data_IF_273194555934
#
_entry.id   IF_273194555934
#
_cell.length_a   1.000
_cell.length_b   1.000
_cell.length_c   1.000
_cell.angle_alpha   90.00
_cell.angle_beta   90.00
_cell.angle_gamma   90.00
#
_symmetry.space_group_name_H-M   'P 1'
#
loop_
_entity.id
_entity.type
_entity.pdbx_description
1 polymer ?
#
# COMPACT_ATOMS: atom_id res chain seq x y z
N UNK A 1 -2.04 7.91 5.38
CA UNK A 1 -3.71 7.29 5.80
C UNK A 1 -3.79 6.09 5.75
N UNK A 2 -5.25 5.99 6.00
CA UNK A 2 -5.71 4.24 6.39
C UNK A 2 -7.11 3.72 6.81
N UNK A 3 -7.24 3.06 6.44
CA UNK A 3 -8.70 2.39 7.20
C UNK A 3 -8.50 1.02 6.94
N UNK A 4 -9.73 0.37 8.20
CA UNK A 4 -9.82 -0.71 8.35
C UNK A 4 -11.47 -0.88 8.51
N UNK A 5 -11.86 -1.87 8.04
CA UNK A 5 -13.77 -2.51 8.48
C UNK A 5 -13.38 -3.87 8.25
N UNK A 6 -13.78 -4.36 9.05
CA UNK A 6 -13.98 -6.00 8.70
C UNK A 6 -15.59 -6.09 8.44
N UNK A 7 -16.83 -5.36 8.69
CA UNK A 7 -18.05 -5.72 8.52
C UNK A 7 -18.53 -5.39 7.00
N UNK A 8 -17.42 -4.02 6.44
CA UNK A 8 -17.42 -3.87 5.15
C UNK A 8 -16.39 -4.70 4.23
N UNK A 9 -15.10 -5.64 4.95
CA UNK A 9 -14.47 -6.21 4.42
C UNK A 9 -13.23 -5.18 3.39
N UNK A 10 -12.73 -4.41 3.90
CA UNK A 10 -12.47 -3.21 3.41
C UNK A 10 -11.08 -3.47 4.45
N UNK A 11 -9.35 -2.86 3.63
CA UNK A 11 -8.63 -2.81 4.50
C UNK A 11 -7.58 -1.50 3.39
N UNK A 12 -6.89 -0.35 3.65
CA UNK A 12 -5.93 0.36 3.13
C UNK A 12 -5.35 1.14 3.49
N UNK A 13 -4.20 0.90 2.67
CA UNK A 13 -3.11 2.17 3.12
C UNK A 13 -3.39 3.18 1.74
N UNK A 14 -2.67 4.31 1.75
CA UNK A 14 -3.08 5.58 1.29
C UNK A 14 -1.27 6.85 1.63
N UNK A 15 -0.26 6.72 0.75
CA UNK A 15 0.58 7.29 1.26
C UNK A 15 0.84 9.02 0.69
N UNK A 16 0.47 9.59 1.06
CA UNK A 16 0.38 11.12 0.13
C UNK A 16 1.68 11.54 -0.29
N UNK A 17 1.74 12.09 -1.12
CA UNK A 17 3.09 12.87 -2.13
C UNK A 17 2.40 14.02 -2.58
N UNK A 18 3.59 14.97 -2.79
CA UNK A 18 3.44 16.79 -3.35
C UNK A 18 3.27 17.59 -2.46
N UNK A 19 4.33 17.33 -1.11
CA UNK A 19 4.27 18.22 -0.07
C UNK A 19 3.50 17.84 0.96
N UNK A 20 3.82 18.17 2.41
CA UNK A 20 2.59 17.46 3.40
C UNK A 20 0.88 18.32 3.21
N UNK A 21 0.88 19.37 3.04
CA UNK A 21 -0.65 19.60 2.76
C UNK A 21 -1.19 19.02 1.48
N UNK A 22 -0.64 18.94 0.38
CA UNK A 22 -1.09 18.35 -0.73
C UNK A 22 -1.35 16.57 -0.49
N UNK A 23 -0.30 16.11 -0.13
CA UNK A 23 -0.25 14.85 0.22
C UNK A 23 -1.34 14.28 0.85
N UNK A 24 -1.42 15.09 2.37
CA UNK A 24 -2.39 14.12 2.73
C UNK A 24 -3.85 15.01 2.86
N UNK A 25 -4.30 15.65 1.74
CA UNK A 25 -5.18 15.78 0.89
C UNK A 25 -5.82 14.63 0.15
N UNK A 26 -4.46 14.57 -0.88
CA UNK A 26 -5.01 13.27 -1.94
C UNK A 26 -5.37 12.09 -1.41
N UNK A 27 -4.46 11.58 -0.39
CA UNK A 27 -4.37 10.52 0.42
C UNK A 27 -5.90 10.11 1.35
N UNK A 28 -6.46 10.91 1.87
CA UNK A 28 -7.38 11.37 2.76
C UNK A 28 -8.80 11.29 1.25
N UNK A 29 -8.47 11.81 -0.11
CA UNK A 29 -9.15 11.72 -0.73
C UNK A 29 -9.95 10.59 -1.34
N UNK A 30 -8.76 10.14 -1.71
CA UNK A 30 -8.56 8.55 -1.79
C UNK A 30 -9.28 7.70 -0.84
N UNK A 31 -8.99 7.94 0.04
CA UNK A 31 -9.76 6.60 1.24
C UNK A 31 -11.15 6.79 1.04
N UNK A 32 -11.74 8.38 1.16
CA UNK A 32 -12.60 8.58 1.64
C UNK A 32 -13.81 8.07 0.19
N UNK A 33 -13.19 8.17 -1.12
CA UNK A 33 -13.81 7.93 -2.53
C UNK A 33 -13.96 6.38 -2.54
N UNK A 34 -12.43 5.36 -2.42
CA UNK A 34 -12.43 4.14 -2.20
C UNK A 34 -13.66 3.85 -1.18
N UNK A 35 -14.11 4.02 -0.05
CA UNK A 35 -14.69 3.43 0.83
C UNK A 35 -15.92 3.59 0.57
N UNK A 36 -16.42 4.77 0.16
CA UNK A 36 -18.02 5.31 -0.72
C UNK A 36 -18.07 4.55 -1.75
N UNK A 37 -17.39 3.75 -2.87
CA UNK A 37 -17.37 3.86 -4.03
C UNK A 37 -17.64 1.71 -3.66
N UNK A 38 -17.17 0.92 -2.32
CA UNK A 38 -17.49 -0.43 -2.40
C UNK A 38 -18.45 -0.28 -1.80
N UNK A 39 -18.49 0.19 -0.50
CA UNK A 39 -20.20 0.35 0.15
C UNK A 39 -21.37 0.78 -1.48
N UNK A 40 -21.21 1.36 -2.07
CA UNK A 40 -21.74 1.17 -3.16
C UNK A 40 -21.74 -0.43 -4.29
N UNK A 41 -20.92 -0.78 -3.89
CA UNK A 41 -20.48 -2.27 -4.59
C UNK A 41 -20.07 -1.89 -5.73
N UNK A 42 -19.22 -0.63 -5.97
CA UNK A 42 -18.30 -1.00 -7.10
C UNK A 42 -17.15 -1.39 -6.85
N UNK A 43 -16.42 -2.33 -7.86
CA UNK A 43 -15.37 -3.13 -7.83
C UNK A 43 -13.91 -2.61 -7.13
N UNK A 44 -13.52 -3.03 -6.62
CA UNK A 44 -12.37 -2.37 -5.94
C UNK A 44 -11.35 -1.84 -6.98
N UNK A 45 -11.03 -2.18 -7.96
CA UNK A 45 -9.63 -1.77 -8.85
C UNK A 45 -10.25 -0.20 -9.59
N UNK A 46 -11.66 -0.54 -9.64
CA UNK A 46 -12.55 0.70 -10.49
C UNK A 46 -13.04 1.98 -9.32
N UNK A 47 -13.11 1.38 -7.89
CA UNK A 47 -13.35 2.87 -7.18
C UNK A 47 -11.97 3.24 -6.91
N UNK A 48 -10.57 2.50 -7.33
CA UNK A 48 -9.89 3.24 -7.01
C UNK A 48 -9.29 4.42 -8.59
N UNK A 49 -9.62 4.15 -9.61
CA UNK A 49 -9.96 4.96 -10.48
C UNK A 49 -10.60 6.18 -10.21
N UNK A 50 -11.90 5.76 -9.59
CA UNK A 50 -12.82 6.64 -9.37
C UNK A 50 -12.24 7.88 -8.46
N UNK A 51 -10.94 7.33 -7.47
CA UNK A 51 -10.52 7.94 -6.61
C UNK A 51 -9.72 8.51 -7.29
N UNK A 52 -8.80 8.58 -8.35
CA UNK A 52 -8.15 8.98 -9.33
C UNK A 52 -8.08 10.34 -9.92
N UNK A 53 -9.43 10.03 -10.41
CA UNK A 53 -10.59 11.04 -11.42
C UNK A 53 -10.64 12.65 -10.13
N UNK A 54 -11.38 11.72 -8.90
CA UNK A 54 -11.50 13.14 -7.48
C UNK A 54 -10.54 13.88 -7.44
N UNK A 55 -9.25 12.75 -6.78
CA UNK A 55 -7.88 13.62 -6.92
C UNK A 55 -7.53 14.69 -7.58
N UNK A 56 -7.55 14.29 -9.49
CA UNK A 56 -7.43 15.20 -10.52
C UNK A 56 -8.06 16.11 -10.15
N UNK A 57 -9.52 16.10 -10.10
CA UNK A 57 -10.38 17.19 -10.37
C UNK A 57 -10.64 18.20 -9.13
N UNK A 58 -10.19 17.60 -8.37
CA UNK A 58 -9.68 18.26 -6.77
C UNK A 58 -8.54 19.31 -6.53
N UNK A 59 -7.36 19.15 -7.24
CA UNK A 59 -6.07 19.51 -7.57
C UNK A 59 -6.63 20.71 -8.51
N UNK A 60 -7.40 19.82 -9.77
CA UNK A 60 -7.23 21.56 -10.66
C UNK A 60 -8.02 22.52 -10.40
N UNK A 61 -9.18 22.30 -9.39
CA UNK A 61 -10.17 23.03 -8.28
C UNK A 61 -8.85 23.89 -7.49
N UNK A 62 -8.72 23.92 -6.88
CA UNK A 62 -7.84 24.38 -5.58
C UNK A 62 -6.44 25.26 -6.55
N UNK A 63 -6.35 24.89 -7.73
CA UNK A 63 -5.56 25.60 -8.49
C UNK A 63 -4.24 25.17 -7.85
N UNK A 64 -3.72 24.44 -7.40
CA UNK A 64 -2.38 23.85 -6.86
C UNK A 64 -0.91 24.49 -7.58
N UNK A 65 -0.68 24.77 -7.30
CA UNK A 65 0.58 24.60 -7.94
C UNK A 65 1.92 23.47 -7.85
N UNK A 66 1.36 22.68 -7.36
CA UNK A 66 2.48 21.11 -7.31
C UNK A 66 0.88 20.31 -7.29
N UNK A 67 1.53 19.26 -7.87
CA UNK A 67 0.40 18.10 -8.20
C UNK A 67 0.55 17.43 -6.70
N UNK A 68 -1.15 17.28 -6.24
CA UNK A 68 -1.48 15.88 -5.19
C UNK A 68 -1.60 14.57 -5.56
N UNK A 69 -0.42 13.93 -5.11
CA UNK A 69 -0.70 12.64 -5.67
C UNK A 69 -0.88 11.55 -4.12
N UNK A 70 -1.28 10.35 -4.25
CA UNK A 70 -1.02 9.48 -3.34
C UNK A 70 -0.45 8.22 -3.74
N UNK A 71 -0.32 7.61 -3.69
CA UNK A 71 -0.18 5.97 -3.33
C UNK A 71 -1.27 5.13 -2.84
N UNK A 72 -1.90 3.79 -3.41
CA UNK A 72 -2.70 3.31 -2.87
C UNK A 72 -2.83 1.49 -2.63
N UNK A 73 -2.84 1.06 -1.62
CA UNK A 73 -2.78 -0.47 -1.63
C UNK A 73 -3.80 -0.86 -0.91
N UNK A 74 -4.91 -1.35 -1.23
CA UNK A 74 -6.11 -2.11 -0.74
C UNK A 74 -6.45 -3.47 -0.82
N UNK A 75 -7.16 -3.97 -0.12
CA UNK A 75 -7.56 -5.66 0.42
C UNK A 75 -8.76 -5.29 0.51
N UNK A 76 -10.06 -6.25 -0.75
CA UNK A 76 -11.15 -6.70 -0.20
C UNK A 76 -11.35 -8.21 0.48
N UNK A 77 -11.99 -8.51 1.37
CA UNK A 77 -12.18 -9.48 1.75
C UNK A 77 -13.42 -10.07 1.63
N UNK A 78 -14.13 -11.12 1.32
CA UNK A 78 -14.97 -11.27 1.37
C UNK A 78 -15.88 -13.15 1.16
N UNK A 79 -15.63 -12.92 2.45
CA UNK A 79 -15.50 -14.75 2.56
C UNK A 79 -14.14 -15.46 3.19
N UNK A 80 -13.91 -16.22 2.57
CA UNK A 80 -12.61 -16.76 2.41
C UNK A 80 -11.22 -16.41 1.01
N UNK A 81 -12.26 -15.20 -0.19
CA UNK A 81 -11.70 -14.95 -0.91
C UNK A 81 -11.31 -13.30 -0.67
N UNK A 82 -9.53 -13.04 -1.41
CA UNK A 82 -9.18 -11.73 -1.23
C UNK A 82 -8.91 -11.36 -2.25
N UNK A 83 -9.12 -9.76 -2.61
CA UNK A 83 -8.79 -8.95 -3.86
C UNK A 83 -7.85 -7.98 -3.35
N UNK A 84 -6.45 -7.88 -3.82
CA UNK A 84 -5.69 -6.75 -3.29
C UNK A 84 -5.74 -6.00 -4.62
N UNK A 85 -5.58 -4.55 -4.17
CA UNK A 85 -5.69 -3.73 -5.59
C UNK A 85 -4.33 -2.62 -5.17
N UNK A 86 -3.63 -2.06 -6.34
CA UNK A 86 -2.41 -1.00 -5.92
C UNK A 86 -1.95 -0.18 -6.64
N UNK A 87 -1.48 1.27 -6.82
CA UNK A 87 -1.19 1.80 -7.66
C UNK A 87 0.08 3.15 -6.59
N UNK A 88 1.50 2.84 -7.00
CA UNK A 88 2.47 3.21 -6.53
C UNK A 88 2.88 1.81 -6.17
N UNK A 89 4.46 2.13 -4.76
CA UNK A 89 4.98 1.44 -3.63
C UNK A 89 4.84 1.14 -3.00
N UNK A 90 3.95 1.23 -2.52
CA UNK A 90 2.93 0.56 -0.62
C UNK A 90 2.87 -1.32 -1.11
N UNK A 91 2.56 -1.39 -0.24
CA UNK A 91 2.89 -3.42 -0.19
C UNK A 91 1.91 -3.53 0.43
N UNK A 92 1.90 -5.03 -0.24
CA UNK A 92 0.83 -5.91 0.50
C UNK A 92 1.62 -7.06 0.67
N UNK A 93 1.77 -7.58 1.59
CA UNK A 93 2.29 -9.20 1.99
C UNK A 93 1.48 -10.52 2.83
N UNK A 94 1.15 -11.32 1.87
CA UNK A 94 0.75 -12.48 2.63
C UNK A 94 1.86 -13.19 3.47
N UNK A 95 1.15 -13.42 4.72
CA UNK A 95 2.20 -14.65 5.69
C UNK A 95 1.18 -15.59 5.51
N UNK A 96 1.75 -17.11 5.72
CA UNK A 96 1.67 -18.16 5.25
C UNK A 96 2.65 -19.45 5.78
N UNK A 97 2.30 -20.20 7.25
CA UNK A 97 3.02 -21.24 7.27
C UNK A 97 4.46 -21.04 7.11
N UNK A 98 5.03 -19.82 7.90
CA UNK A 98 6.02 -19.73 8.45
C UNK A 98 6.96 -18.71 6.88
N UNK A 99 5.99 -18.29 6.22
CA UNK A 99 6.86 -17.61 4.64
C UNK A 99 6.09 -16.55 4.75
N UNK A 100 6.52 -15.28 4.07
CA UNK A 100 6.61 -14.03 3.70
C UNK A 100 6.19 -14.08 2.28
N UNK A 101 5.23 -13.61 1.85
CA UNK A 101 5.42 -13.35 0.09
C UNK A 101 4.60 -12.09 -0.07
N UNK A 102 5.41 -11.37 -0.80
CA UNK A 102 4.70 -9.80 -1.52
C UNK A 102 3.95 -10.17 -2.67
N UNK A 103 2.61 -9.96 -2.24
CA UNK A 103 1.34 -10.06 -3.08
C UNK A 103 1.99 -8.86 -4.50
N UNK A 104 2.01 -7.52 -3.99
CA UNK A 104 2.28 -5.97 -5.03
C UNK A 104 4.05 -6.66 -5.89
N UNK A 105 3.70 -5.51 -6.94
CA UNK A 105 4.75 -5.39 -7.39
C UNK A 105 4.95 -3.39 -7.27
N UNK A 106 6.10 -3.04 -6.45
CA UNK A 106 6.20 -1.93 -6.75
C UNK A 106 6.20 -1.14 -8.25
N UNK A 107 5.33 0.04 -8.29
CA UNK A 107 5.40 0.92 -9.55
C UNK A 107 6.75 1.94 -8.80
N UNK A 108 7.86 1.35 -9.31
CA UNK A 108 9.15 2.07 -8.90
C UNK A 108 10.31 1.79 -9.94
N UNK A 109 10.90 3.33 -10.07
CA UNK A 109 12.01 3.04 -11.05
C UNK A 109 13.06 2.02 -11.01
N UNK A 110 13.21 1.28 -9.60
CA UNK A 110 14.20 0.37 -9.48
C UNK A 110 13.38 -0.94 -9.48
N UNK A 111 12.42 -0.97 -9.54
CA UNK A 111 11.32 -2.18 -9.88
C UNK A 111 11.76 -2.39 -11.56
N UNK A 112 11.07 -1.18 -12.33
CA UNK A 112 11.21 -1.27 -13.48
C UNK A 112 12.95 -1.69 -14.12
N UNK A 113 13.55 -1.63 -13.43
CA UNK A 113 14.87 -1.72 -14.14
C UNK A 113 15.42 -3.14 -13.77
N UNK A 114 14.85 -3.36 -12.55
CA UNK A 114 14.81 -4.96 -12.16
C UNK A 114 14.03 -6.24 -13.32
N UNK A 115 12.93 -5.33 -13.52
CA UNK A 115 11.97 -6.46 -14.50
C UNK A 115 12.75 -6.38 -16.09
N UNK A 116 13.40 -5.24 -16.47
CA UNK A 116 14.89 -5.10 -17.36
C UNK A 116 15.98 -6.08 -17.37
N UNK A 117 16.06 -6.81 -15.85
CA UNK A 117 17.32 -7.76 -15.54
C UNK A 117 18.85 -6.58 -15.54
N UNK A 118 18.50 -5.06 -15.50
CA UNK A 118 19.04 -4.47 -15.16
C UNK A 118 19.74 -4.04 -13.67
N UNK A 119 19.17 -4.54 -12.81
CA UNK A 119 19.26 -4.40 -11.15
C UNK A 119 19.25 -5.57 -11.10
N UNK A 120 19.65 -6.13 -9.92
CA UNK A 120 18.99 -7.25 -8.97
C UNK A 120 18.65 -6.31 -7.68
N UNK A 121 17.60 -7.20 -7.18
CA UNK A 121 16.87 -6.84 -5.85
C UNK A 121 17.72 -6.11 -4.73
N UNK A 122 19.08 -7.06 -4.64
CA UNK A 122 20.11 -6.42 -3.72
C UNK A 122 20.38 -4.99 -3.96
N UNK A 123 20.92 -4.99 -5.51
CA UNK A 123 21.73 -3.19 -5.93
C UNK A 123 20.64 -2.31 -5.89
N UNK A 124 18.79 -2.91 -6.05
CA UNK A 124 18.14 -1.81 -5.87
C UNK A 124 17.64 -1.29 -4.38
N UNK A 125 18.09 -2.04 -3.22
CA UNK A 125 18.11 -1.56 -1.78
C UNK A 125 19.12 -0.28 -1.63
N UNK A 126 20.19 -0.02 -2.48
CA UNK A 126 21.23 0.51 -2.42
C UNK A 126 20.94 1.94 -3.33
N UNK A 127 20.15 1.70 -4.71
CA UNK A 127 19.85 2.34 -5.55
C UNK A 127 19.77 3.96 -5.40
N UNK A 128 20.72 5.26 -5.79
CA UNK A 128 20.29 6.26 -5.52
C UNK A 128 18.90 6.59 -6.13
N UNK A 129 18.33 5.97 -7.00
CA UNK A 129 17.10 6.33 -6.94
C UNK A 129 15.85 5.59 -6.75
N UNK A 130 15.82 4.82 -5.50
CA UNK A 130 15.40 3.82 -5.19
C UNK A 130 13.71 4.11 -4.43
N UNK A 131 13.95 5.36 -4.08
CA UNK A 131 12.54 6.00 -3.50
C UNK A 131 11.98 6.52 -5.06
N UNK A 132 12.11 6.20 -6.14
CA UNK A 132 11.01 7.65 -7.30
C UNK A 132 9.98 6.50 -7.61
N UNK A 133 8.94 6.72 -6.96
CA UNK A 133 7.35 6.22 -7.82
C UNK A 133 6.95 6.44 -9.72
N UNK A 134 6.67 5.61 -9.76
CA UNK A 134 6.34 5.61 -11.65
C UNK A 134 5.47 6.05 -11.87
N UNK A 135 4.04 5.68 -10.81
CA UNK A 135 2.93 5.65 -10.99
C UNK A 135 2.09 5.82 -9.46
N UNK A 136 1.19 6.95 -9.31
CA UNK A 136 0.66 7.53 -8.10
C UNK A 136 -0.52 7.91 -8.56
N UNK A 137 -1.64 7.89 -8.08
CA UNK A 137 -3.30 8.62 -8.08
C UNK A 137 -2.74 10.38 -8.05
N UNK A 138 -3.68 10.58 -9.21
CA UNK A 138 -3.61 12.42 -8.96
C UNK A 138 -2.73 12.52 -9.92
N UNK A 139 -1.37 12.16 -9.81
CA UNK A 139 -0.46 12.49 -11.15
C UNK A 139 -0.28 12.24 -12.39
N UNK A 140 0.14 10.28 -12.21
CA UNK A 140 0.17 9.65 -13.76
C UNK A 140 -0.66 9.82 -14.23
N UNK A 141 -0.86 10.28 -15.49
CA UNK A 141 -2.06 10.18 -17.27
C UNK A 141 -3.03 9.18 -16.36
N UNK A 142 -3.86 9.42 -16.57
CA UNK A 142 -5.10 8.63 -16.31
C UNK A 142 -5.18 7.63 -17.06
N UNK A 143 -4.48 7.71 -18.74
CA UNK A 143 -4.31 6.72 -19.91
C UNK A 143 -3.57 5.90 -19.46
N UNK A 144 -2.74 5.92 -18.52
CA UNK A 144 -1.48 5.54 -18.18
C UNK A 144 -1.18 4.96 -17.43
N UNK A 145 -2.51 5.20 -15.78
CA UNK A 145 -2.82 4.49 -14.93
C UNK A 145 -3.08 3.20 -14.69
N UNK A 146 -2.33 2.17 -14.14
CA UNK A 146 -2.07 1.02 -14.05
C UNK A 146 -2.60 0.63 -12.77
N UNK A 147 -4.22 0.14 -12.32
CA UNK A 147 -4.69 -0.34 -10.84
C UNK A 147 -3.94 -1.96 -10.93
N UNK A 148 -3.26 -2.49 -10.81
CA UNK A 148 -2.70 -3.86 -10.85
C UNK A 148 -3.54 -4.67 -9.69
N UNK A 149 -3.81 -5.77 -9.90
CA UNK A 149 -5.04 -6.85 -8.69
C UNK A 149 -4.23 -8.42 -8.91
N UNK A 150 -4.38 -8.51 -7.79
CA UNK A 150 -3.92 -9.92 -7.18
C UNK A 150 -4.94 -10.52 -6.25
N UNK A 151 -5.67 -11.68 -6.92
CA UNK A 151 -6.91 -12.11 -5.85
C UNK A 151 -6.15 -14.02 -5.40
N UNK A 152 -6.93 -13.94 -4.31
CA UNK A 152 -6.49 -15.44 -3.58
C UNK A 152 -7.64 -15.97 -2.38
N UNK A 153 -6.85 -17.22 -1.63
CA UNK A 153 -8.20 -17.41 -0.93
C UNK A 153 -6.80 -17.34 0.63
N UNK A 154 -7.57 -16.88 1.23
CA UNK A 154 -7.13 -16.84 3.11
C UNK A 154 -7.88 -18.02 3.56
N UNK A 155 -6.79 -18.51 4.48
CA UNK A 155 -7.39 -19.57 5.51
C UNK A 155 -6.89 -19.32 7.08
N UNK A 156 -7.65 -20.00 7.78
CA UNK A 156 -6.91 -20.03 8.97
C UNK A 156 -5.44 -20.08 9.42
N UNK A 157 -4.61 -19.16 10.32
CA UNK A 157 -3.52 -18.86 10.15
C UNK A 157 -2.94 -17.76 9.09
N UNK A 158 -4.07 -17.62 8.04
CA UNK A 158 -2.66 -16.57 7.15
C UNK A 158 -3.16 -14.97 7.57
N UNK A 159 -2.05 -14.30 7.55
CA UNK A 159 -2.22 -12.96 8.02
C UNK A 159 -1.63 -12.32 6.29
N UNK A 160 -2.37 -10.85 6.14
CA UNK A 160 -2.03 -10.25 5.42
C UNK A 160 -1.67 -8.92 6.04
N UNK A 161 -0.30 -8.41 5.11
CA UNK A 161 -0.14 -6.94 5.87
C UNK A 161 -0.38 -6.12 4.53
N UNK A 162 -0.68 -5.04 5.03
CA UNK A 162 -0.52 -3.53 4.06
C UNK A 162 0.15 -2.76 4.87
N UNK A 163 1.20 -1.99 4.48
CA UNK A 163 2.30 -1.02 4.38
C UNK A 163 2.55 -0.37 3.28
N UNK A 164 2.91 1.15 4.00
CA UNK A 164 3.77 2.35 3.01
C UNK A 164 5.14 1.91 3.15
N UNK A 165 5.67 2.77 2.15
CA UNK A 165 7.06 2.28 2.28
C UNK A 165 8.04 2.82 3.09
N UNK A 166 7.36 3.90 3.76
CA UNK A 166 8.16 3.93 5.28
C UNK A 166 8.22 3.03 6.19
N UNK A 167 7.74 1.72 6.33
CA UNK A 167 7.66 0.07 7.02
C UNK A 167 8.75 -0.51 5.81
N UNK A 168 8.81 -0.19 5.15
CA UNK A 168 9.86 -1.22 4.12
C UNK A 168 11.30 -1.06 3.62
N UNK A 169 11.68 0.76 3.75
CA UNK A 169 12.79 1.67 3.56
C UNK A 169 13.33 0.85 5.15
N UNK A 170 13.01 0.63 6.02
CA UNK A 170 13.56 0.23 7.40
C UNK A 170 13.69 -0.78 7.63
N UNK A 171 12.85 -1.89 7.21
CA UNK A 171 12.61 -3.15 7.77
C UNK A 171 12.42 -4.18 6.46
N UNK A 172 13.48 -4.70 6.58
CA UNK A 172 13.68 -6.06 5.67
C UNK A 172 12.46 -6.99 5.76
N UNK A 173 11.99 -7.97 4.77
CA UNK A 173 11.61 -8.99 4.64
C UNK A 173 11.68 -10.05 5.13
N UNK A 174 13.04 -10.05 5.64
CA UNK A 174 13.19 -11.54 7.06
C UNK A 174 12.55 -10.66 8.49
N UNK A 175 12.95 -9.40 8.83
CA UNK A 175 12.29 -8.72 9.80
C UNK A 175 11.44 -9.10 10.19
N UNK A 176 10.26 -8.10 8.99
CA UNK A 176 8.60 -8.86 8.91
C UNK A 176 8.22 -10.34 9.28
N UNK A 177 8.39 -10.60 8.55
CA UNK A 177 8.81 -12.41 8.77
C UNK A 177 8.59 -12.76 10.29
N UNK A 178 9.86 -12.41 11.15
CA UNK A 178 10.00 -12.86 12.25
C UNK A 178 9.19 -12.08 12.96
N UNK A 179 8.23 -10.93 12.86
CA UNK A 179 7.82 -10.24 13.86
C UNK A 179 6.19 -10.88 13.73
N UNK A 180 5.42 -11.24 12.53
CA UNK A 180 4.13 -12.09 11.82
C UNK A 180 4.32 -13.99 12.30
N UNK A 181 5.44 -13.89 13.09
CA UNK A 181 5.56 -15.48 13.27
C UNK A 181 5.28 -15.90 14.95
N UNK A 182 4.94 -14.49 15.32
CA UNK A 182 4.74 -14.59 16.71
C UNK A 182 2.67 -14.61 17.13
N UNK A 183 2.48 -15.77 16.90
CA UNK A 183 1.09 -16.16 17.19
C UNK A 183 0.57 -15.68 18.75
N UNK A 184 1.47 -15.76 19.58
CA UNK A 184 1.08 -15.50 21.39
C UNK A 184 0.61 -13.67 21.08
N UNK A 185 1.16 -12.92 20.09
CA UNK A 185 0.79 -11.61 20.02
C UNK A 185 -0.23 -11.12 18.96
N UNK A 186 -1.19 -10.34 19.84
CA UNK A 186 -2.48 -9.69 18.62
C UNK A 186 -2.08 -9.07 17.48
N UNK A 187 -2.50 -9.08 16.57
CA UNK A 187 -2.50 -8.13 15.51
C UNK A 187 -2.26 -6.84 15.54
N UNK A 188 -2.22 -6.02 16.85
CA UNK A 188 -1.70 -5.04 17.10
C UNK A 188 -0.36 -4.46 17.69
N UNK A 189 -0.27 -5.82 18.15
CA UNK A 189 0.78 -5.50 19.02
C UNK A 189 2.21 -6.41 18.20
N UNK A 190 1.80 -6.96 17.09
CA UNK A 190 2.40 -6.90 15.69
C UNK A 190 3.07 -5.83 14.80
N UNK A 191 1.77 -5.43 14.68
CA UNK A 191 2.00 -3.58 13.50
C UNK A 191 2.47 -2.75 14.62
N UNK A 192 2.83 -2.35 16.08
CA UNK A 192 3.07 -1.64 17.38
C UNK A 192 5.09 -2.13 16.98
N UNK A 193 5.20 -3.50 16.80
CA UNK A 193 6.48 -3.74 16.68
C UNK A 193 7.13 -3.52 15.53
N UNK A 194 6.49 -3.42 14.46
CA UNK A 194 7.40 -2.94 13.19
C UNK A 194 7.12 -1.76 12.84
N UNK A 195 5.83 -0.72 13.30
CA UNK A 195 6.60 0.59 13.29
C UNK A 195 7.47 0.83 14.24
N UNK A 196 7.61 0.09 15.65
CA UNK A 196 8.99 0.14 16.73
C UNK A 196 10.14 0.08 15.94
N UNK A 197 10.01 -0.55 15.22
CA UNK A 197 11.50 -1.11 14.10
C UNK A 197 11.74 -0.58 13.35
N UNK A 198 10.72 0.52 12.43
CA UNK A 198 11.16 1.18 11.05
C UNK A 198 11.41 2.52 12.27
N UNK A 199 10.97 3.12 13.30
CA UNK A 199 11.57 3.92 13.80
C UNK A 199 12.82 3.98 14.29
N UNK A 200 13.37 3.04 14.83
CA UNK A 200 14.52 2.25 15.14
C UNK A 200 15.50 1.99 14.09
N UNK A 201 14.94 1.68 12.87
CA UNK A 201 15.63 1.84 11.79
C UNK A 201 16.33 3.05 11.12
N UNK A 202 15.70 4.35 11.70
CA UNK A 202 15.73 5.72 11.12
C UNK A 202 14.72 6.74 10.88
N UNK A 203 13.55 5.64 10.85
CA UNK A 203 11.85 6.74 10.80
C UNK A 203 11.84 8.01 9.64
N UNK A 204 12.63 7.46 8.35
CA UNK A 204 13.01 8.20 7.36
C UNK A 204 11.67 8.83 6.84
N UNK A 205 10.57 8.14 7.19
CA UNK A 205 9.22 8.74 6.75
C UNK A 205 7.71 8.52 7.23
N UNK A 206 7.08 8.84 7.05
CA UNK A 206 5.48 8.69 8.01
C UNK A 206 5.74 6.90 7.60
N UNK A 207 5.91 6.27 8.60
CA UNK A 207 5.03 4.56 8.68
C UNK A 207 3.56 4.30 8.72
N UNK A 208 3.10 3.47 7.92
CA UNK A 208 1.83 3.64 7.88
C UNK A 208 1.35 1.37 8.47
N UNK A 209 0.63 0.82 8.81
CA UNK A 209 0.64 -0.60 8.35
C UNK A 209 -0.79 -1.23 9.19
N UNK A 210 -1.70 -1.78 8.51
CA UNK A 210 -2.57 -2.84 8.97
C UNK A 210 -1.92 -3.94 8.44
N UNK A 211 -2.59 -5.00 9.89
CA UNK A 211 -2.09 -6.74 9.55
C UNK A 211 -4.06 -7.10 9.97
N UNK A 212 -4.30 -8.08 9.22
CA UNK A 212 -5.65 -8.81 8.84
C UNK A 212 -5.23 -10.29 9.91
N UNK A 213 -5.54 -10.73 10.50
CA UNK A 213 -5.30 -12.27 10.57
C UNK A 213 -6.78 -13.18 10.24
N UNK A 214 -6.68 -14.22 9.72
CA UNK A 214 -7.45 -15.07 9.49
C UNK A 214 -7.74 -15.81 10.64
N UNK A 215 -8.65 -16.21 11.19
CA UNK A 215 -9.23 -16.98 12.55
C UNK A 215 -10.19 -18.06 12.03
#
# INVERSE_FOLDING_TARGET
TYYGDSELGLWLVADGMGGHACGEVASALARETIVREIRDGTPLAQAIRIADEEIIRTSRRRNDTLPMGTTVVAARIQGNRFEVAWVGDSRAYLWREGQLAQLSQDHSYVQELIAQGALTSEQARTHPHRNVVTQALGVTDPNHLNVETMTGELRPGMQLLLCSDGLTEEVDDPSIAATLKHDDCSAQECVDTLIAAALDGGGSDNVTAILVRCH
#
